data_IF_100125407284
#
_entry.id   IF_100125407284
#
_cell.length_a   1.000
_cell.length_b   1.000
_cell.length_c   1.000
_cell.angle_alpha   90.00
_cell.angle_beta   90.00
_cell.angle_gamma   90.00
#
_symmetry.space_group_name_H-M   'P 1'
#
loop_
_entity.id
_entity.type
_entity.pdbx_description
1 polymer ?
#
# COMPACT_ATOMS: atom_id res chain seq x y z
N UNK A 1 16.34 10.40 22.05
CA UNK A 1 16.38 12.30 21.35
C UNK A 1 15.29 12.50 22.50
N UNK A 2 15.46 14.11 23.52
CA UNK A 2 14.16 14.21 24.28
C UNK A 2 13.30 15.07 23.04
N UNK A 3 11.82 14.96 23.25
CA UNK A 3 11.15 15.59 22.74
C UNK A 3 10.90 16.84 24.02
N UNK A 4 11.41 17.93 23.34
CA UNK A 4 11.08 19.68 23.73
C UNK A 4 9.52 19.69 23.60
N UNK A 5 8.78 20.24 24.31
CA UNK A 5 6.96 20.53 24.28
C UNK A 5 7.65 22.01 23.95
N UNK A 6 7.54 22.92 23.08
CA UNK A 6 6.98 24.60 23.13
C UNK A 6 6.39 24.34 23.60
N UNK A 7 5.52 25.76 24.55
CA UNK A 7 4.57 26.70 25.14
C UNK A 7 4.78 27.52 24.54
N UNK A 8 3.80 28.03 23.75
CA UNK A 8 3.66 29.19 23.43
C UNK A 8 2.23 29.36 23.92
N UNK A 9 1.95 30.81 25.18
CA UNK A 9 0.53 30.87 25.78
C UNK A 9 0.52 31.92 25.43
N UNK A 10 0.00 32.56 24.12
CA UNK A 10 -0.37 33.88 24.34
C UNK A 10 -2.07 33.70 24.90
N UNK A 11 -2.07 34.42 26.05
CA UNK A 11 -3.43 34.83 26.00
C UNK A 11 -4.45 35.95 25.42
N UNK A 12 -5.45 35.04 25.12
CA UNK A 12 -6.66 36.26 24.45
C UNK A 12 -7.95 35.87 25.15
N UNK A 13 -8.66 36.95 25.98
CA UNK A 13 -9.71 36.30 26.57
C UNK A 13 -10.53 36.83 25.39
N UNK A 14 -11.75 35.04 25.52
CA UNK A 14 -12.98 35.54 24.67
C UNK A 14 -13.69 34.45 24.49
N UNK A 15 -14.42 33.56 24.95
CA UNK A 15 -15.02 32.24 24.93
C UNK A 15 -15.47 32.05 23.95
N UNK A 16 -15.13 30.65 23.32
CA UNK A 16 -15.90 30.18 21.77
C UNK A 16 -15.06 28.92 21.74
N UNK A 17 -16.08 27.56 22.27
CA UNK A 17 -15.68 26.34 22.37
C UNK A 17 -15.08 25.52 20.92
N UNK A 18 -13.71 25.85 21.02
CA UNK A 18 -13.40 25.08 19.41
C UNK A 18 -12.28 24.09 20.62
N UNK A 19 -12.07 22.91 20.03
CA UNK A 19 -11.30 22.01 20.12
C UNK A 19 -9.93 22.34 20.03
N UNK A 20 -8.95 22.65 20.74
CA UNK A 20 -7.54 22.28 21.21
C UNK A 20 -6.09 21.50 20.30
N UNK A 21 -6.08 22.07 19.11
CA UNK A 21 -5.07 21.20 18.04
C UNK A 21 -3.84 21.61 18.38
N UNK A 22 -3.14 20.34 18.48
CA UNK A 22 -1.35 20.49 18.87
C UNK A 22 -1.13 20.04 17.24
N UNK A 23 -0.19 20.86 17.22
CA UNK A 23 0.76 20.40 16.04
C UNK A 23 2.15 20.09 15.52
N UNK A 24 2.32 19.28 15.46
CA UNK A 24 3.74 18.30 15.91
C UNK A 24 4.88 18.96 14.30
N UNK A 25 5.53 19.02 14.49
CA UNK A 25 6.91 19.49 13.84
C UNK A 25 6.57 18.84 12.07
N UNK A 26 6.32 17.57 12.29
CA UNK A 26 6.22 17.02 10.76
C UNK A 26 4.72 17.20 10.17
N UNK A 27 4.26 18.59 10.61
CA UNK A 27 3.08 18.89 9.85
C UNK A 27 1.47 18.01 10.31
N UNK A 28 1.80 17.07 11.07
CA UNK A 28 0.31 16.18 12.05
C UNK A 28 -0.55 17.10 12.38
N UNK A 29 -1.60 17.23 12.40
CA UNK A 29 -2.31 18.11 13.59
C UNK A 29 -2.87 16.87 13.69
N UNK A 30 -3.35 16.46 15.15
CA UNK A 30 -4.48 15.89 16.01
C UNK A 30 -5.15 16.82 16.76
N UNK A 31 -6.18 16.09 16.78
CA UNK A 31 -7.59 17.07 17.59
C UNK A 31 -7.39 16.41 18.53
N UNK A 32 -7.42 16.85 19.64
CA UNK A 32 -7.56 16.74 21.05
C UNK A 32 -8.86 16.64 21.43
N UNK A 33 -9.77 15.89 21.81
CA UNK A 33 -11.03 16.20 22.40
C UNK A 33 -11.03 16.34 24.24
N UNK A 34 -11.18 17.52 24.06
CA UNK A 34 -11.62 17.85 25.93
C UNK A 34 -12.11 16.56 26.48
N UNK A 35 -11.75 16.45 27.28
CA UNK A 35 -12.77 15.53 28.52
C UNK A 35 -13.28 16.31 29.49
N UNK A 36 -14.53 16.14 29.98
CA UNK A 36 -15.07 16.61 30.55
C UNK A 36 -16.19 16.06 31.58
N UNK A 37 -15.83 16.02 33.03
CA UNK A 37 -16.09 15.07 33.89
C UNK A 37 -17.39 15.21 34.42
N UNK A 38 -17.81 13.90 34.30
CA UNK A 38 -19.74 14.46 34.52
C UNK A 38 -20.58 13.84 33.70
N UNK A 39 -20.26 13.36 32.37
CA UNK A 39 -21.73 12.73 31.80
C UNK A 39 -21.44 11.43 31.63
N UNK A 40 -22.63 10.65 31.58
CA UNK A 40 -22.80 8.86 31.63
C UNK A 40 -21.36 8.80 30.30
N UNK A 41 -20.65 8.22 30.28
CA UNK A 41 -20.13 7.25 29.45
C UNK A 41 -21.21 6.61 28.66
N UNK A 42 -21.65 6.50 27.30
CA UNK A 42 -21.76 5.87 26.56
C UNK A 42 -20.54 5.07 26.25
N UNK A 43 -20.10 3.70 26.56
CA UNK A 43 -18.47 2.73 26.32
C UNK A 43 -18.93 2.66 24.68
N UNK A 44 -18.67 4.14 23.65
CA UNK A 44 -17.74 4.16 22.78
C UNK A 44 -16.67 3.26 22.59
N UNK A 45 -16.25 2.13 23.10
CA UNK A 45 -15.50 1.41 23.34
C UNK A 45 -14.73 1.56 21.99
N UNK A 46 -13.68 2.13 21.95
CA UNK A 46 -12.29 1.99 21.14
C UNK A 46 -12.09 0.70 20.89
N UNK A 47 -12.94 -0.16 19.92
CA UNK A 47 -12.87 -1.57 19.88
C UNK A 47 -11.07 -1.35 19.48
N UNK A 48 -10.62 -1.91 20.69
CA UNK A 48 -8.80 -2.07 19.97
C UNK A 48 -9.22 -3.31 18.93
N UNK A 49 -9.36 -3.16 17.53
CA UNK A 49 -8.91 -3.71 16.76
C UNK A 49 -7.96 -4.77 16.50
N UNK A 50 -8.09 -6.29 17.31
CA UNK A 50 -7.18 -6.78 17.12
C UNK A 50 -6.20 -6.99 15.92
N UNK A 51 -4.89 -6.75 15.92
CA UNK A 51 -3.86 -6.87 14.79
C UNK A 51 -4.19 -8.07 13.82
N UNK A 52 -4.61 -8.05 12.50
CA UNK A 52 -4.27 -8.61 11.63
C UNK A 52 -3.31 -9.30 11.22
N UNK A 53 -3.53 -11.00 11.80
CA UNK A 53 -2.00 -11.16 11.98
C UNK A 53 -2.30 -12.06 10.38
N UNK A 54 -1.65 -12.39 9.28
CA UNK A 54 -1.26 -13.36 8.26
C UNK A 54 -0.04 -14.24 8.23
N UNK A 55 -0.64 -15.38 8.39
CA UNK A 55 0.56 -16.75 8.10
C UNK A 55 1.36 -16.32 7.26
N UNK A 56 1.32 -15.76 6.08
CA UNK A 56 1.39 -15.67 4.26
C UNK A 56 2.20 -14.15 4.60
N UNK A 57 2.37 -13.41 5.27
CA UNK A 57 3.37 -12.41 5.38
C UNK A 57 4.52 -13.06 6.62
N UNK A 58 4.36 -13.47 7.46
CA UNK A 58 5.39 -14.40 8.07
C UNK A 58 6.24 -15.02 7.19
N UNK A 59 5.92 -15.46 6.68
CA UNK A 59 6.08 -17.09 5.68
C UNK A 59 7.24 -15.75 4.77
N UNK A 60 6.71 -14.82 4.18
CA UNK A 60 7.15 -14.01 2.91
C UNK A 60 8.62 -13.48 3.56
N UNK A 61 8.03 -12.80 4.94
CA UNK A 61 9.28 -12.09 5.38
C UNK A 61 10.54 -12.61 6.00
N UNK A 62 10.18 -14.36 6.28
CA UNK A 62 11.42 -15.30 7.04
C UNK A 62 12.07 -15.58 4.86
N UNK A 63 11.25 -15.75 4.32
CA UNK A 63 11.75 -16.46 2.79
C UNK A 63 12.74 -15.02 2.23
N UNK A 64 11.98 -13.48 2.24
CA UNK A 64 12.94 -12.64 1.61
C UNK A 64 14.45 -12.35 2.73
N UNK A 65 14.27 -12.16 3.93
CA UNK A 65 15.33 -12.68 4.63
C UNK A 65 16.51 -13.45 4.48
N UNK A 66 15.77 -14.35 3.96
CA UNK A 66 16.57 -15.91 4.03
C UNK A 66 17.67 -15.37 2.56
N UNK A 67 16.60 -14.82 1.42
CA UNK A 67 17.11 -14.46 0.10
C UNK A 67 18.22 -13.05 0.16
N UNK A 68 18.00 -12.45 1.19
CA UNK A 68 18.73 -11.50 1.37
C UNK A 68 19.95 -11.69 2.02
N UNK A 69 19.97 -12.96 3.43
CA UNK A 69 21.22 -13.25 3.88
C UNK A 69 22.14 -14.25 2.88
N UNK A 70 21.52 -14.79 1.92
CA UNK A 70 22.68 -15.52 0.86
C UNK A 70 22.85 -14.69 -0.09
N UNK A 71 22.89 -13.12 0.31
CA UNK A 71 23.46 -12.54 -1.19
C UNK A 71 22.93 -12.57 -2.12
N UNK A 72 22.69 -14.25 -2.63
CA UNK A 72 21.88 -14.39 -4.14
C UNK A 72 20.48 -14.05 -4.29
N UNK A 73 20.16 -12.37 -4.06
CA UNK A 73 18.95 -11.86 -4.55
C UNK A 73 18.54 -11.57 -6.01
N UNK A 74 17.61 -12.31 -6.48
CA UNK A 74 17.26 -13.09 -8.10
C UNK A 74 15.54 -12.65 -8.00
N UNK A 75 15.30 -11.89 -8.80
CA UNK A 75 13.75 -11.84 -8.67
C UNK A 75 13.03 -12.52 -9.39
N UNK A 76 13.45 -13.55 -10.37
CA UNK A 76 12.62 -14.81 -10.89
C UNK A 76 13.00 -15.95 -9.86
N UNK A 77 13.99 -15.81 -9.16
CA UNK A 77 14.29 -17.04 -7.71
C UNK A 77 13.05 -16.51 -6.66
N UNK A 78 13.07 -15.26 -6.43
CA UNK A 78 11.88 -15.00 -5.61
C UNK A 78 10.55 -14.95 -5.78
N UNK A 79 9.80 -14.74 -6.95
CA UNK A 79 8.96 -15.20 -7.41
C UNK A 79 8.74 -17.05 -7.80
N UNK A 80 10.04 -17.55 -7.84
CA UNK A 80 9.36 -18.85 -8.16
C UNK A 80 9.14 -19.43 -6.51
N UNK A 81 9.94 -18.98 -5.86
CA UNK A 81 9.64 -19.34 -4.52
C UNK A 81 8.20 -19.19 -3.92
N UNK A 82 7.78 -17.82 -4.20
CA UNK A 82 6.59 -17.50 -3.91
C UNK A 82 5.25 -18.14 -4.36
N UNK A 83 5.66 -19.00 -5.01
CA UNK A 83 4.31 -19.78 -5.89
C UNK A 83 4.33 -21.51 -4.90
N UNK A 84 4.89 -21.36 -4.12
CA UNK A 84 4.95 -22.91 -3.41
C UNK A 84 2.99 -22.47 -2.32
N UNK A 85 2.45 -23.28 -2.61
CA UNK A 85 1.12 -23.56 -2.30
C UNK A 85 1.15 -23.26 -1.45
N UNK A 86 1.83 -24.07 -0.11
CA UNK A 86 2.01 -23.83 1.20
C UNK A 86 1.51 -22.16 1.82
N UNK A 87 1.84 -21.96 1.42
CA UNK A 87 2.18 -20.00 1.95
C UNK A 87 1.15 -19.32 2.27
N UNK A 88 -0.27 -19.80 1.56
CA UNK A 88 -1.69 -19.02 1.97
C UNK A 88 -2.66 -19.50 2.51
N UNK A 89 -2.45 -19.85 3.75
CA UNK A 89 -3.13 -21.12 5.06
C UNK A 89 -4.25 -20.63 4.67
N UNK A 90 -5.86 -21.58 5.01
CA UNK A 90 -6.79 -21.51 5.52
C UNK A 90 -7.30 -20.53 6.19
N UNK A 91 -6.37 -20.56 7.07
CA UNK A 91 -6.34 -19.33 8.20
C UNK A 91 -6.21 -18.03 7.33
N UNK A 92 -4.98 -17.79 7.00
CA UNK A 92 -5.18 -16.65 5.81
C UNK A 92 -6.22 -16.15 5.22
N UNK A 93 -7.15 -16.90 4.44
CA UNK A 93 -8.00 -16.73 3.85
C UNK A 93 -9.35 -16.37 4.79
N UNK A 94 -9.78 -16.63 5.54
CA UNK A 94 -10.46 -16.08 7.13
C UNK A 94 -9.98 -14.31 7.04
N UNK A 95 -8.54 -14.75 7.62
CA UNK A 95 -8.47 -13.10 8.33
C UNK A 95 -8.43 -12.00 6.82
N UNK A 96 -7.43 -12.64 5.85
CA UNK A 96 -8.25 -11.86 4.64
C UNK A 96 -9.39 -11.31 4.39
N UNK A 97 -10.42 -12.11 4.95
CA UNK A 97 -11.79 -11.26 4.47
C UNK A 97 -12.22 -10.32 5.31
N UNK A 98 -11.89 -10.27 6.75
CA UNK A 98 -11.48 -9.34 7.60
C UNK A 98 -11.05 -8.07 6.80
N UNK A 99 -10.14 -7.76 6.33
CA UNK A 99 -9.04 -6.69 4.98
C UNK A 99 -10.27 -6.04 4.27
N UNK A 100 -11.68 -7.12 3.90
CA UNK A 100 -12.44 -6.91 2.72
C UNK A 100 -13.57 -5.80 3.47
N UNK A 101 -13.89 -6.18 4.93
CA UNK A 101 -14.50 -5.65 5.67
C UNK A 101 -14.45 -4.07 6.12
N UNK A 102 -12.79 -4.13 6.33
CA UNK A 102 -11.92 -2.84 6.76
C UNK A 102 -11.82 -1.86 5.47
N UNK A 103 -11.94 -1.99 4.35
CA UNK A 103 -11.96 -1.59 2.33
C UNK A 103 -12.91 -1.72 2.14
N UNK A 104 -13.88 -0.99 2.24
CA UNK A 104 -15.25 -1.28 1.32
C UNK A 104 -15.81 -0.81 0.13
N UNK A 105 -15.08 0.49 -0.12
CA UNK A 105 -15.13 1.41 -1.32
C UNK A 105 -13.97 2.06 -2.09
N UNK A 106 -12.52 1.67 -1.68
CA UNK A 106 -11.55 2.25 -1.98
C UNK A 106 -10.32 0.90 -2.24
N UNK A 107 -9.70 1.36 -3.14
CA UNK A 107 -8.15 0.26 -2.93
C UNK A 107 -7.13 0.58 -1.40
N UNK A 108 -7.32 0.08 -0.88
CA UNK A 108 -6.05 -0.15 0.14
C UNK A 108 -5.20 -0.96 0.19
N UNK A 109 -4.07 -0.02 0.80
CA UNK A 109 -2.44 -0.59 0.74
C UNK A 109 -2.44 -1.05 2.44
N UNK A 110 -1.99 -2.11 2.73
CA UNK A 110 -1.86 -2.64 4.30
C UNK A 110 -0.16 -2.85 4.11
N UNK A 111 0.63 -2.10 4.97
CA UNK A 111 1.72 -2.93 4.67
C UNK A 111 2.01 -3.82 6.07
N UNK A 112 3.02 -4.84 5.64
CA UNK A 112 3.46 -5.74 6.40
C UNK A 112 4.68 -5.53 6.69
N UNK A 113 5.64 -5.00 5.76
CA UNK A 113 6.89 -5.02 5.85
C UNK A 113 7.71 -4.10 4.90
N UNK A 114 8.64 -3.08 5.96
CA UNK A 114 9.66 -2.33 5.72
C UNK A 114 10.52 -2.48 6.06
N UNK A 115 11.41 -3.16 5.32
CA UNK A 115 12.79 -3.70 5.78
C UNK A 115 13.80 -2.52 6.03
N UNK A 116 14.71 -2.96 7.16
CA UNK A 116 15.26 -1.90 7.82
C UNK A 116 16.30 -1.37 7.21
N UNK A 117 16.61 -1.99 6.56
CA UNK A 117 17.68 -1.20 4.89
C UNK A 117 17.09 -0.81 4.04
N UNK A 118 16.13 -0.55 4.11
CA UNK A 118 15.26 -0.05 3.06
C UNK A 118 15.44 -0.94 1.56
N UNK A 119 15.37 -2.44 1.81
CA UNK A 119 16.12 -3.47 0.87
C UNK A 119 14.37 -3.95 -0.11
N UNK A 120 13.58 -3.56 0.71
CA UNK A 120 12.00 -3.95 -0.08
C UNK A 120 10.75 -3.62 1.08
N UNK A 121 10.03 -3.43 0.39
CA UNK A 121 8.69 -3.06 1.02
C UNK A 121 7.21 -4.04 0.75
N UNK A 122 7.12 -4.76 1.52
CA UNK A 122 5.69 -5.80 1.61
C UNK A 122 4.59 -5.28 1.83
N UNK A 123 3.49 -5.69 0.66
CA UNK A 123 2.39 -4.52 0.82
C UNK A 123 1.05 -5.54 0.95
N UNK A 124 0.13 -5.90 1.50
CA UNK A 124 -1.33 -6.62 1.02
C UNK A 124 -1.90 -5.71 0.62
N UNK A 125 -2.70 -5.73 -0.93
CA UNK A 125 -3.61 -4.75 -1.28
C UNK A 125 -5.15 -5.03 -1.24
N UNK A 126 -6.47 -4.67 -1.03
CA UNK A 126 -7.55 -4.81 -1.12
C UNK A 126 -7.91 -4.07 -2.21
N UNK A 127 -8.63 -4.79 -3.41
CA UNK A 127 -9.13 -4.40 -4.53
C UNK A 127 -10.65 -4.15 -4.52
N UNK A 128 -11.63 -2.93 -4.54
CA UNK A 128 -13.09 -3.24 -4.80
C UNK A 128 -13.09 -3.81 -5.70
N UNK A 129 -14.30 -4.46 -5.96
CA UNK A 129 -15.35 -4.68 -7.53
C UNK A 129 -15.39 -3.46 -8.43
N UNK A 130 -14.33 -4.04 -9.31
CA UNK A 130 -14.77 -3.15 -10.71
C UNK A 130 -13.36 -2.37 -10.65
N UNK A 131 -12.46 -2.27 -9.06
CA UNK A 131 -11.53 -0.79 -9.06
C UNK A 131 -10.12 -1.36 -10.48
N UNK A 132 -9.86 -0.21 -10.89
CA UNK A 132 -9.22 -0.14 -11.82
C UNK A 132 -8.22 1.21 -11.74
N UNK A 133 -6.31 1.07 -11.63
CA UNK A 133 -5.89 2.00 -11.03
C UNK A 133 -5.32 2.93 -12.22
N UNK A 134 -5.35 4.43 -12.39
CA UNK A 134 -4.17 5.13 -13.18
C UNK A 134 -3.45 3.80 -13.88
N UNK A 135 -2.81 4.43 -15.19
CA UNK A 135 -1.49 3.82 -15.79
C UNK A 135 -0.34 4.58 -14.77
N UNK A 136 0.25 3.72 -14.00
CA UNK A 136 1.56 4.19 -13.34
C UNK A 136 3.13 3.21 -13.32
N UNK A 137 4.25 4.00 -12.80
CA UNK A 137 5.08 3.04 -12.47
C UNK A 137 5.57 2.93 -10.72
N UNK A 138 6.40 2.45 -10.49
CA UNK A 138 7.18 1.94 -9.13
C UNK A 138 8.31 3.12 -9.08
N UNK A 139 8.54 4.77 -9.72
CA UNK A 139 10.03 5.18 -9.61
C UNK A 139 11.20 4.19 -9.66
N UNK A 140 11.36 2.85 -10.56
CA UNK A 140 12.67 2.57 -10.69
C UNK A 140 12.45 1.45 -9.80
N UNK A 141 11.30 0.85 -8.55
CA UNK A 141 11.63 -0.40 -7.67
C UNK A 141 11.25 -1.27 -8.74
N UNK A 142 11.69 -2.56 -8.47
CA UNK A 142 11.08 -3.85 -9.22
C UNK A 142 9.91 -4.18 -8.44
N UNK A 143 8.83 -4.67 -9.02
CA UNK A 143 7.70 -5.15 -8.35
C UNK A 143 7.89 -7.11 -8.67
N UNK A 144 6.90 -7.63 -7.52
CA UNK A 144 6.08 -9.16 -7.72
C UNK A 144 4.79 -8.80 -7.27
N UNK A 145 4.15 -8.98 -7.94
CA UNK A 145 2.65 -8.99 -7.58
C UNK A 145 2.32 -10.26 -7.31
N UNK A 146 1.69 -10.76 -6.19
CA UNK A 146 0.80 -12.26 -6.58
C UNK A 146 -0.29 -11.88 -5.82
N UNK A 147 -1.57 -13.06 -6.69
CA UNK A 147 -2.80 -12.52 -5.88
C UNK A 147 -3.14 -13.90 -5.12
N UNK A 148 -3.94 -13.32 -4.17
CA UNK A 148 -3.76 -14.22 -2.70
C UNK A 148 -5.67 -14.47 -2.92
N UNK A 149 -6.17 -14.08 -3.56
CA UNK A 149 -7.29 -14.15 -3.47
C UNK A 149 -8.46 -13.63 -4.80
N UNK A 150 -8.65 -13.89 -5.50
CA UNK A 150 -9.79 -13.23 -6.92
C UNK A 150 -8.92 -13.45 -8.11
N UNK A 151 -8.81 -12.12 -8.98
CA UNK A 151 -8.26 -12.20 -10.14
C UNK A 151 -7.72 -10.48 -10.55
N UNK A 152 -6.78 -10.36 -10.91
CA UNK A 152 -6.16 -9.20 -11.35
C UNK A 152 -5.75 -9.13 -12.51
N UNK A 153 -6.11 -8.11 -13.57
CA UNK A 153 -5.85 -8.04 -14.56
C UNK A 153 -4.18 -6.86 -14.98
N UNK A 154 -3.13 -6.87 -15.30
CA UNK A 154 -2.42 -6.48 -15.40
C UNK A 154 -1.95 -5.92 -16.90
N UNK A 155 -2.14 -4.37 -17.18
CA UNK A 155 -2.19 -4.12 -18.76
C UNK A 155 -0.39 -3.53 -18.38
N UNK A 156 0.46 -3.77 -19.16
CA UNK A 156 1.51 -3.35 -19.33
C UNK A 156 1.68 -2.00 -20.34
N UNK A 157 2.17 -1.19 -20.20
CA UNK A 157 3.33 0.38 -20.59
C UNK A 157 4.40 0.58 -21.01
N UNK A 158 4.93 0.77 -21.92
CA UNK A 158 6.34 1.75 -22.31
C UNK A 158 5.79 3.18 -22.28
N UNK A 159 6.40 4.11 -21.68
CA UNK A 159 6.43 5.24 -21.45
C UNK A 159 7.06 5.21 -22.41
N UNK A 160 6.83 6.21 -23.36
CA UNK A 160 7.91 6.71 -24.01
C UNK A 160 7.63 8.74 -24.23
N UNK A 161 8.84 9.48 -24.42
CA UNK A 161 9.17 10.65 -24.29
C UNK A 161 7.97 11.17 -25.55
N UNK A 162 6.99 12.26 -25.32
CA UNK A 162 6.74 12.83 -26.71
C UNK A 162 6.83 13.95 -26.25
N UNK A 163 7.99 14.54 -25.92
CA UNK A 163 8.19 16.20 -25.82
C UNK A 163 7.64 17.09 -25.16
N UNK A 164 8.30 18.02 -24.76
CA UNK A 164 7.42 19.30 -23.88
C UNK A 164 6.78 18.82 -22.87
N UNK A 165 7.73 18.03 -21.81
CA UNK A 165 7.33 17.38 -20.70
C UNK A 165 6.34 16.32 -20.61
N UNK A 166 5.49 15.72 -22.10
CA UNK A 166 4.54 14.81 -22.18
C UNK A 166 5.22 13.66 -22.67
N UNK A 167 4.29 12.39 -21.75
CA UNK A 167 4.83 11.01 -22.20
C UNK A 167 3.79 10.29 -22.94
N UNK A 168 3.87 9.24 -23.93
CA UNK A 168 3.10 8.46 -24.67
C UNK A 168 3.05 7.34 -23.70
N UNK A 169 2.00 6.57 -23.48
CA UNK A 169 1.99 5.23 -22.66
C UNK A 169 1.89 4.06 -24.29
N UNK A 170 2.59 3.56 -24.01
CA UNK A 170 2.39 2.62 -25.42
C UNK A 170 2.13 0.48 -24.86
N UNK A 171 0.85 0.43 -24.73
CA UNK A 171 0.54 -0.93 -24.71
C UNK A 171 1.47 -1.72 -24.87
N UNK A 172 1.48 -2.60 -24.09
CA UNK A 172 2.49 -3.87 -24.79
C UNK A 172 1.64 -5.04 -24.86
N UNK A 173 0.62 -5.32 -23.62
CA UNK A 173 -0.01 -6.43 -23.52
C UNK A 173 -0.52 -6.34 -22.33
N UNK A 174 -1.05 -7.78 -21.90
CA UNK A 174 -2.26 -7.99 -21.00
C UNK A 174 -1.86 -9.12 -20.35
N UNK A 175 -1.94 -9.39 -18.81
CA UNK A 175 -0.76 -10.82 -18.06
C UNK A 175 -2.95 -10.77 -17.63
N UNK A 176 -3.32 -11.74 -17.35
CA UNK A 176 -4.52 -11.91 -16.67
C UNK A 176 -4.06 -13.25 -14.96
N UNK A 177 -4.01 -12.87 -14.14
CA UNK A 177 -3.38 -13.57 -13.08
C UNK A 177 -4.43 -13.79 -11.95
N UNK A 178 -4.51 -15.15 -11.94
CA UNK A 178 -5.59 -16.04 -10.79
C UNK A 178 -5.23 -16.60 -9.92
N UNK A 179 -5.75 -16.73 -8.92
CA UNK A 179 -5.46 -17.29 -7.04
C UNK A 179 -4.54 -17.97 -7.29
N UNK A 180 -2.97 -17.80 -6.51
CA UNK A 180 -1.93 -18.32 -6.60
C UNK A 180 -1.03 -18.11 -8.14
N UNK A 181 -1.77 -17.24 -8.62
CA UNK A 181 -0.33 -16.94 -9.76
C UNK A 181 0.18 -15.63 -9.50
N UNK A 182 1.35 -15.34 -10.37
CA UNK A 182 1.94 -14.59 -10.04
C UNK A 182 2.96 -13.09 -11.41
N UNK A 183 3.10 -12.15 -11.03
CA UNK A 183 3.97 -11.38 -12.45
C UNK A 183 5.11 -10.53 -11.28
N UNK A 184 6.01 -10.50 -12.22
CA UNK A 184 7.17 -9.71 -11.62
C UNK A 184 7.19 -8.97 -13.22
N UNK A 185 7.59 -7.60 -12.16
CA UNK A 185 8.76 -6.68 -13.29
C UNK A 185 9.87 -6.36 -12.77
N UNK A 186 10.85 -5.47 -13.76
CA UNK A 186 12.09 -4.80 -13.53
C UNK A 186 11.87 -3.67 -12.99
N UNK A 187 12.20 -2.84 -12.59
CA UNK A 187 12.72 -1.56 -12.35
C UNK A 187 12.86 -0.49 -12.99
N UNK A 188 12.79 -0.71 -14.40
CA UNK A 188 13.21 0.06 -15.58
C UNK A 188 12.12 0.96 -16.20
N UNK A 189 13.20 2.51 -15.64
CA UNK A 189 12.53 3.37 -16.25
C UNK A 189 11.82 3.77 -17.65
N UNK A 190 10.69 3.91 -18.00
CA UNK A 190 9.82 4.03 -18.95
C UNK A 190 9.22 2.37 -19.14
N UNK A 191 8.56 2.21 -17.84
CA UNK A 191 8.01 0.91 -17.54
C UNK A 191 6.71 1.57 -16.65
N UNK A 192 5.71 1.06 -16.88
CA UNK A 192 4.30 1.21 -16.24
C UNK A 192 3.50 0.45 -16.61
N UNK A 193 2.60 0.39 -15.32
CA UNK A 193 1.25 -0.58 -15.46
C UNK A 193 -0.10 -0.32 -15.32
N UNK A 194 -1.39 -0.90 -15.25
CA UNK A 194 -2.40 -0.73 -14.50
C UNK A 194 -3.03 -1.94 -14.37
N UNK A 195 -3.20 -2.03 -13.09
CA UNK A 195 -3.81 -3.08 -12.86
C UNK A 195 -5.26 -3.33 -12.42
N UNK A 196 -6.28 -3.65 -12.46
CA UNK A 196 -7.79 -4.06 -12.53
C UNK A 196 -8.21 -5.15 -11.92
N UNK A 197 -8.98 -5.35 -10.68
CA UNK A 197 -10.30 -6.24 -10.65
C UNK A 197 -10.96 -6.46 -11.50
N UNK A 198 -11.20 -7.32 -12.22
CA UNK A 198 -12.43 -7.36 -13.24
C UNK A 198 -13.55 -8.05 -12.86
N UNK A 199 -13.13 -8.71 -11.35
CA UNK A 199 -14.94 -8.97 -10.96
C UNK A 199 -15.33 -7.28 -10.44
N UNK A 200 -16.36 -7.60 -10.89
CA UNK A 200 -17.74 -6.27 -10.85
C UNK A 200 -18.78 -6.49 -9.08
N UNK A 201 -18.20 -7.83 -8.67
CA UNK A 201 -19.00 -8.43 -7.25
C UNK A 201 -18.47 -8.78 -6.47
N UNK A 202 -16.70 -9.12 -6.51
CA UNK A 202 -15.95 -9.71 -5.51
C UNK A 202 -14.40 -8.62 -5.59
N UNK A 203 -14.17 -8.53 -3.95
CA UNK A 203 -12.75 -7.60 -3.90
C UNK A 203 -11.91 -8.95 -4.46
N UNK A 204 -10.86 -8.34 -4.97
CA UNK A 204 -9.64 -9.30 -5.25
C UNK A 204 -8.32 -8.85 -4.01
N UNK A 205 -7.56 -9.79 -3.63
CA UNK A 205 -6.28 -9.33 -2.64
C UNK A 205 -5.44 -10.02 -3.36
N UNK A 206 -4.33 -9.09 -3.28
CA UNK A 206 -2.67 -9.49 -3.49
C UNK A 206 -2.03 -9.31 -2.59
N UNK A 207 -0.56 -9.68 -2.76
CA UNK A 207 0.36 -9.51 -1.95
C UNK A 207 1.52 -8.78 -3.23
N UNK A 208 2.34 -7.44 -2.92
CA UNK A 208 3.07 -6.94 -3.70
C UNK A 208 4.78 -7.11 -2.53
N UNK A 209 5.43 -6.87 -3.21
CA UNK A 209 6.61 -6.97 -2.87
C UNK A 209 7.28 -6.19 -4.02
N UNK A 210 8.17 -4.71 -3.66
CA UNK A 210 9.13 -3.54 -3.93
C UNK A 210 10.19 -3.87 -3.66
N UNK A 211 11.18 -3.51 -4.46
CA UNK A 211 12.22 -3.40 -4.29
C UNK A 211 13.00 -2.37 -4.08
N UNK A 212 12.48 -1.94 -2.78
CA UNK A 212 12.97 -0.20 -2.27
C UNK A 212 11.70 -0.17 -1.10
N UNK A 213 12.23 0.68 -0.94
CA UNK A 213 11.13 1.85 0.18
C UNK A 213 10.27 2.66 -1.15
N UNK A 214 8.82 1.77 -0.85
CA UNK A 214 8.04 2.40 -1.85
C UNK A 214 7.54 3.55 -1.18
N UNK A 215 7.80 5.12 -1.27
CA UNK A 215 7.34 6.32 -1.33
C UNK A 215 6.65 7.14 -2.10
N UNK A 216 7.13 6.92 -2.99
CA UNK A 216 6.76 7.87 -4.40
C UNK A 216 6.23 6.65 -5.77
N UNK A 217 5.34 7.20 -6.68
CA UNK A 217 5.11 6.91 -8.05
C UNK A 217 4.68 7.70 -9.01
N UNK A 218 4.50 7.50 -9.85
CA UNK A 218 3.95 8.41 -11.33
C UNK A 218 2.74 7.80 -11.55
N UNK A 219 1.30 8.76 -12.05
CA UNK A 219 0.51 8.47 -12.66
C UNK A 219 0.57 8.94 -14.13
N UNK A 220 0.28 8.60 -14.52
CA UNK A 220 0.21 8.63 -16.68
C UNK A 220 -1.25 9.18 -16.42
N UNK A 221 -1.93 10.69 -16.82
CA UNK A 221 -2.72 10.92 -16.55
C UNK A 221 -3.13 11.40 -18.16
N UNK A 222 -4.13 10.90 -18.51
CA UNK A 222 -4.33 11.71 -20.26
C UNK A 222 -5.46 13.40 -19.68
N UNK A 223 -4.56 14.27 -20.72
CA UNK A 223 -5.24 15.48 -20.78
C UNK A 223 -6.16 15.53 -21.32
N UNK A 224 -7.01 16.63 -21.09
CA UNK A 224 -7.97 17.00 -22.80
C UNK A 224 -7.70 17.04 -24.10
N UNK A 225 -6.67 17.16 -24.46
CA UNK A 225 -5.90 17.43 -25.90
C UNK A 225 -5.52 15.68 -26.77
N UNK A 226 -6.04 14.64 -25.63
CA UNK A 226 -5.24 13.17 -25.19
C UNK A 226 -3.85 12.63 -25.32
N UNK A 227 -3.29 14.10 -24.67
CA UNK A 227 -1.48 13.47 -24.51
C UNK A 227 -1.39 13.35 -22.68
N UNK A 228 -0.80 12.69 -22.71
CA UNK A 228 -0.27 12.35 -21.32
C UNK A 228 0.60 13.01 -20.25
N UNK A 229 0.43 13.16 -19.22
CA UNK A 229 1.56 14.08 -18.51
C UNK A 229 1.99 13.37 -16.85
N UNK A 230 3.02 12.94 -16.71
CA UNK A 230 3.56 12.01 -14.93
C UNK A 230 3.32 13.13 -14.15
N UNK A 231 2.50 12.65 -13.31
CA UNK A 231 2.13 12.81 -11.95
C UNK A 231 2.21 12.42 -10.75
N UNK A 232 3.21 13.13 -10.16
CA UNK A 232 4.00 12.07 -8.59
C UNK A 232 2.60 11.97 -7.44
N UNK A 233 2.78 11.06 -7.54
CA UNK A 233 1.95 10.45 -5.78
C UNK A 233 2.81 10.19 -4.97
N UNK A 234 2.10 10.21 -3.84
CA UNK A 234 2.85 9.49 -2.59
C UNK A 234 1.63 7.78 -2.43
N UNK A 235 2.93 7.07 -2.10
CA UNK A 235 2.34 6.00 -2.04
C UNK A 235 1.52 5.54 -0.44
N UNK A 236 0.50 6.12 -0.52
CA UNK A 236 -0.34 5.68 0.79
C UNK A 236 -0.62 4.58 1.04
N UNK A 237 -0.21 4.62 2.60
CA UNK A 237 -0.60 3.14 3.81
C UNK A 237 -1.63 3.49 4.41
N UNK A 238 -2.77 2.32 4.55
CA UNK A 238 -3.91 2.21 5.07
C UNK A 238 -4.19 1.78 6.16
N UNK A 239 -3.08 0.95 6.66
CA UNK A 239 -2.81 0.00 7.96
C UNK A 239 -1.74 -0.49 8.06
N UNK A 240 -1.79 -1.69 9.28
CA UNK A 240 -0.55 -2.63 9.29
C UNK A 240 -1.24 -3.65 9.43
N UNK A 241 -0.38 -4.62 8.99
CA UNK A 241 -0.55 -6.33 9.26
C UNK A 241 0.50 -7.02 10.02
N UNK A 242 0.57 -7.44 10.99
CA UNK A 242 1.38 -8.31 12.33
C UNK A 242 1.74 -6.99 13.14
N UNK A 243 2.34 -7.83 14.09
CA UNK A 243 2.45 -6.87 15.68
C UNK A 243 2.89 -5.79 15.38
N UNK A 244 2.82 -4.63 16.01
CA UNK A 244 3.02 -3.33 15.82
C UNK A 244 4.72 -3.32 15.92
N UNK A 245 4.95 -2.15 15.10
CA UNK A 245 6.53 -1.99 14.89
C UNK A 245 6.52 -1.17 16.11
N UNK A 246 7.71 -2.07 16.06
CA UNK A 246 8.37 -1.77 18.06
C UNK A 246 8.71 -0.35 17.95
N UNK A 247 8.45 0.78 18.32
CA UNK A 247 8.90 2.03 18.01
C UNK A 247 10.39 2.22 18.38
#
# INVERSE_FOLDING_TARGET
>A
MALHAIRDVDSLDGATDAPSAFRFSNGLTCAVMQWHPGEPHDDYGVQCMSPIDLDVTRNVRAYMASCIHAGDFNLDSVQRGLREPAWYSPKDRRAVRALCDRSPAELTRWLFERERDGRYTGLIMVWPPGHSTAIHDHDGLWGIEWVLQGALSVDDFEILDAGDGHSQPRFIGTTLLEEGQSCAFLGTHGHAHRCSNLSTRRPAITLHLYGGLLEMYRNYESTREGRFVAQPNIARIDGHIGASLRA
#
